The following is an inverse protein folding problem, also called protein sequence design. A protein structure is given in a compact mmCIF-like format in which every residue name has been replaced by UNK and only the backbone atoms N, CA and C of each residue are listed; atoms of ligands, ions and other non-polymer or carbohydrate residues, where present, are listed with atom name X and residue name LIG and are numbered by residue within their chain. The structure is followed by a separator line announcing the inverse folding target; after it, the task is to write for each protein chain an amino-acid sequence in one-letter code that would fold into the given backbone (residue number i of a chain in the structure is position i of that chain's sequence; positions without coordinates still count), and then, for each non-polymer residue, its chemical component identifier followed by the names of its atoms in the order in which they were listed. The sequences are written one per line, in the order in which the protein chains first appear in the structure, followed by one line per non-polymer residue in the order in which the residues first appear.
data_IF_236522517140
#
_entry.id   IF_236522517140
#
_cell.length_a   1.000
_cell.length_b   1.000
_cell.length_c   1.000
_cell.angle_alpha   90.00
_cell.angle_beta   90.00
_cell.angle_gamma   90.00
#
_symmetry.space_group_name_H-M   'P 1'
#
loop_
_entity.id
_entity.type
_entity.pdbx_description
1 polymer ?
#
# COMPACT_ATOMS: atom_id res chain seq x y z
N UNK A 1 15.49 -4.20 -13.57
CA UNK A 1 16.39 -3.61 -12.47
C UNK A 1 17.80 -4.37 -12.32
N UNK A 2 19.04 -3.99 -11.80
CA UNK A 2 20.12 -3.72 -11.61
C UNK A 2 20.29 -3.49 -9.96
N UNK A 3 21.16 -4.34 -9.47
CA UNK A 3 22.08 -4.06 -8.53
C UNK A 3 22.39 -2.26 -8.35
N UNK A 4 23.22 -1.76 -9.53
CA UNK A 4 23.49 -0.36 -9.52
C UNK A 4 21.95 0.73 -9.34
N UNK A 5 21.08 -0.03 -10.38
CA UNK A 5 19.55 0.92 -10.38
C UNK A 5 19.78 0.98 -8.66
N UNK A 6 19.90 -0.10 -8.02
CA UNK A 6 19.32 0.35 -6.33
C UNK A 6 20.17 1.00 -5.83
N UNK A 7 21.24 0.90 -5.95
CA UNK A 7 22.30 1.71 -5.51
C UNK A 7 21.88 3.54 -5.42
N UNK A 8 21.95 3.35 -7.17
CA UNK A 8 21.45 5.43 -7.15
C UNK A 8 20.22 5.40 -6.67
N UNK A 9 19.06 4.45 -6.73
CA UNK A 9 17.79 4.72 -6.04
C UNK A 9 17.65 4.86 -4.21
N UNK A 10 18.75 4.38 -3.50
CA UNK A 10 19.26 4.56 -2.21
C UNK A 10 19.79 5.56 -2.27
N UNK A 11 20.78 6.05 -2.77
CA UNK A 11 21.07 7.27 -2.66
C UNK A 11 20.48 8.71 -2.48
N UNK A 12 19.01 8.46 -3.73
CA UNK A 12 18.15 9.05 -3.98
C UNK A 12 17.08 9.44 -2.81
N UNK A 13 16.85 8.00 -2.48
CA UNK A 13 15.50 8.68 -1.07
C UNK A 13 16.17 9.11 -0.11
N UNK A 14 17.61 8.68 0.47
CA UNK A 14 18.15 9.26 1.62
C UNK A 14 18.00 10.58 1.03
N UNK A 15 18.49 11.12 0.13
CA UNK A 15 18.36 12.74 0.19
C UNK A 15 16.88 13.33 -0.37
N UNK A 16 15.98 12.68 -0.65
CA UNK A 16 14.34 13.03 -0.77
C UNK A 16 13.95 13.08 0.91
N UNK A 17 14.22 11.92 1.69
CA UNK A 17 14.32 11.85 3.23
C UNK A 17 14.79 13.10 3.80
N UNK A 18 16.15 13.55 3.72
CA UNK A 18 16.34 14.08 4.54
C UNK A 18 15.97 15.85 3.65
N UNK A 19 15.21 16.21 2.69
CA UNK A 19 14.17 17.17 2.66
C UNK A 19 12.94 17.34 3.28
N UNK A 20 12.52 16.41 3.18
CA UNK A 20 11.02 15.76 3.22
C UNK A 20 11.32 16.17 5.18
N UNK A 21 12.13 16.01 5.87
CA UNK A 21 12.05 16.14 7.26
C UNK A 21 12.67 17.26 7.81
N UNK A 22 12.64 18.61 6.46
CA UNK A 22 12.81 19.75 6.96
C UNK A 22 11.59 20.23 7.44
N UNK A 23 11.83 21.16 8.47
CA UNK A 23 10.36 22.15 9.15
C UNK A 23 10.00 22.47 7.86
N UNK A 24 10.34 23.78 7.25
CA UNK A 24 9.63 24.05 6.09
C UNK A 24 9.99 23.74 4.28
N UNK A 25 8.98 22.73 4.02
CA UNK A 25 9.10 22.50 2.53
C UNK A 25 8.50 23.10 1.62
N UNK A 26 8.24 23.84 0.34
CA UNK A 26 7.06 24.16 -0.64
C UNK A 26 6.57 23.43 -1.00
N UNK A 27 5.22 23.57 -1.17
CA UNK A 27 4.26 22.31 -1.65
C UNK A 27 4.72 21.93 -2.94
N UNK A 28 5.14 23.02 -3.93
CA UNK A 28 5.86 22.26 -5.24
C UNK A 28 6.71 21.34 -4.94
N UNK A 29 8.15 20.95 -3.67
CA UNK A 29 8.77 19.94 -3.88
C UNK A 29 7.99 19.19 -3.06
N UNK A 30 7.29 19.31 -2.09
CA UNK A 30 6.42 18.22 -1.95
C UNK A 30 5.32 17.35 -3.15
N UNK A 31 5.11 17.72 -4.06
CA UNK A 31 4.92 17.64 -4.90
C UNK A 31 6.07 16.83 -5.89
N UNK A 32 7.09 17.55 -6.05
CA UNK A 32 8.09 16.77 -7.06
C UNK A 32 8.64 15.35 -6.28
N UNK A 33 9.14 15.43 -4.53
CA UNK A 33 9.36 14.44 -3.80
C UNK A 33 8.36 13.45 -4.44
N UNK A 34 6.58 13.31 -4.35
CA UNK A 34 5.76 12.95 -4.30
C UNK A 34 5.75 11.97 -5.72
N UNK A 35 5.59 12.96 -6.97
CA UNK A 35 5.51 12.65 -8.22
C UNK A 35 6.95 11.25 -8.38
N UNK A 36 8.33 11.54 -7.85
CA UNK A 36 9.18 10.64 -7.91
C UNK A 36 8.81 9.34 -7.49
N UNK A 37 8.27 9.86 -6.57
CA UNK A 37 8.09 8.57 -5.13
C UNK A 37 7.07 7.50 -5.65
N UNK A 38 5.60 7.93 -6.62
CA UNK A 38 5.26 6.93 -7.67
C UNK A 38 5.90 6.44 -8.64
N UNK A 39 6.68 7.36 -9.47
CA UNK A 39 7.68 6.55 -10.01
C UNK A 39 8.42 5.68 -10.33
N UNK A 40 8.69 5.92 -8.48
CA UNK A 40 9.60 5.10 -8.14
C UNK A 40 8.82 3.49 -7.16
N UNK A 41 8.24 3.51 -7.28
CA UNK A 41 6.83 2.55 -6.58
C UNK A 41 6.39 1.83 -7.94
N UNK A 42 6.04 2.63 -9.12
CA UNK A 42 5.40 1.58 -9.91
C UNK A 42 6.81 1.56 -10.68
N UNK A 43 7.54 1.54 -11.07
CA UNK A 43 8.37 0.94 -11.48
C UNK A 43 9.39 -0.14 -10.78
N UNK A 44 9.01 0.01 -9.61
CA UNK A 44 10.41 -0.96 -8.77
C UNK A 44 9.66 -2.29 -8.02
N UNK A 45 7.97 -1.69 -7.80
CA UNK A 45 7.46 -2.72 -6.71
C UNK A 45 6.11 -3.29 -7.74
N UNK A 46 5.46 -2.48 -8.43
CA UNK A 46 4.36 -2.47 -9.20
C UNK A 46 4.79 -3.26 -10.61
N UNK A 47 5.51 -2.89 -11.13
CA UNK A 47 6.04 -3.52 -13.08
C UNK A 47 6.91 -4.85 -12.74
N UNK A 48 7.67 -4.25 -11.63
CA UNK A 48 8.77 -5.28 -11.47
C UNK A 48 8.65 -6.57 -10.57
N UNK A 49 8.93 -7.67 -11.27
CA UNK A 49 8.47 -9.25 -10.08
C UNK A 49 10.06 -9.36 -9.53
N UNK A 50 10.96 -9.04 -9.54
CA UNK A 50 12.40 -9.70 -8.73
C UNK A 50 11.95 -9.22 -7.37
N UNK A 51 11.31 -8.07 -6.86
CA UNK A 51 11.11 -8.00 -5.38
C UNK A 51 10.40 -9.17 -4.94
N UNK A 52 9.42 -9.00 -5.78
CA UNK A 52 8.05 -10.32 -5.09
C UNK A 52 8.79 -11.41 -5.28
N UNK A 53 9.55 -12.14 -6.29
CA UNK A 53 10.50 -13.05 -6.18
C UNK A 53 11.59 -13.07 -5.08
N UNK A 54 11.93 -12.57 -4.45
CA UNK A 54 13.11 -12.37 -3.18
C UNK A 54 12.03 -12.81 -1.91
N UNK A 55 10.90 -11.78 -1.70
CA UNK A 55 10.10 -11.78 -0.65
C UNK A 55 9.64 -12.95 -0.40
N UNK A 56 9.01 -13.45 -2.22
CA UNK A 56 8.49 -15.17 -1.90
C UNK A 56 9.47 -16.26 -1.32
N UNK A 57 10.36 -15.85 -1.61
CA UNK A 57 11.96 -16.61 -1.45
C UNK A 57 12.36 -16.56 0.18
N UNK A 58 12.24 -15.68 0.87
CA UNK A 58 12.28 -15.45 1.71
C UNK A 58 11.09 -15.96 3.07
N UNK A 59 9.89 -15.77 2.31
CA UNK A 59 8.77 -16.86 3.15
C UNK A 59 9.44 -18.15 2.98
N UNK A 60 9.49 -18.53 1.87
CA UNK A 60 9.45 -20.47 1.89
C UNK A 60 10.98 -20.64 2.69
N UNK A 61 11.99 -19.69 2.85
CA UNK A 61 13.27 -20.10 3.65
C UNK A 61 12.63 -20.28 5.32
N UNK A 62 11.47 -19.49 4.90
CA UNK A 62 11.16 -19.61 6.60
C UNK A 62 9.87 -20.75 6.52
N UNK A 63 9.77 -21.72 5.70
CA UNK A 63 8.91 -22.90 5.38
C UNK A 63 7.24 -22.52 5.08
N UNK A 64 7.35 -21.10 4.96
CA UNK A 64 5.91 -20.36 4.58
C UNK A 64 5.72 -20.85 2.67
N UNK A 65 5.02 -21.64 2.36
CA UNK A 65 5.02 -21.83 1.36
C UNK A 65 3.34 -21.15 0.37
N UNK A 66 3.59 -20.02 -0.27
CA UNK A 66 2.48 -19.51 -1.22
C UNK A 66 2.90 -20.22 -2.38
N UNK A 67 1.33 -20.37 -3.19
CA UNK A 67 0.85 -20.65 -4.51
C UNK A 67 1.43 -19.96 -5.07
N UNK A 68 2.68 -19.50 -5.39
CA UNK A 68 3.32 -18.36 -6.58
C UNK A 68 4.34 -18.78 -7.24
N UNK A 69 4.28 -19.22 -8.46
CA UNK A 69 5.41 -19.57 -9.15
C UNK A 69 6.22 -18.12 -9.55
N UNK A 70 7.34 -18.14 -9.61
CA UNK A 70 8.17 -17.28 -9.73
C UNK A 70 9.00 -17.57 -11.41
N UNK A 71 9.82 -16.91 -12.39
CA UNK A 71 10.79 -17.69 -13.09
C UNK A 71 11.88 -18.15 -12.32
N UNK A 72 12.98 -19.39 -12.44
CA UNK A 72 13.97 -18.91 -11.75
C UNK A 72 14.83 -18.59 -12.10
N UNK A 73 15.09 -18.01 -13.60
CA UNK A 73 15.98 -16.96 -14.38
C UNK A 73 16.05 -15.74 -13.87
N UNK A 74 16.02 -15.23 -12.91
CA UNK A 74 15.81 -13.98 -11.98
C UNK A 74 17.44 -13.57 -11.67
N UNK A 75 17.95 -12.34 -11.96
CA UNK A 75 19.06 -11.30 -11.75
C UNK A 75 19.09 -11.32 -10.68
N UNK A 76 20.33 -11.79 -10.29
CA UNK A 76 20.70 -12.26 -8.63
C UNK A 76 20.92 -10.07 -8.16
N UNK A 77 20.18 -9.78 -7.64
CA UNK A 77 20.19 -8.86 -6.24
C UNK A 77 20.13 -8.91 -5.00
N UNK A 78 21.03 -8.01 -4.64
CA UNK A 78 21.47 -7.87 -3.30
C UNK A 78 20.25 -7.81 -2.22
N UNK A 79 20.06 -9.02 -1.56
CA UNK A 79 18.70 -9.05 -0.91
C UNK A 79 18.63 -7.76 0.17
N UNK A 80 20.17 -7.35 1.08
CA UNK A 80 20.05 -6.45 1.92
C UNK A 80 19.60 -5.23 1.25
N UNK A 81 19.66 -5.07 -0.17
CA UNK A 81 19.41 -3.35 -0.80
C UNK A 81 18.03 -3.67 -0.95
N UNK A 82 17.41 -4.63 -1.06
CA UNK A 82 16.04 -4.76 -1.42
C UNK A 82 15.46 -4.10 -0.13
N UNK A 83 15.41 -4.55 1.12
CA UNK A 83 15.01 -4.55 2.51
C UNK A 83 15.93 -3.30 2.60
N UNK A 84 16.71 -2.55 2.40
CA UNK A 84 16.76 -0.75 2.58
C UNK A 84 15.90 -0.26 1.58
N UNK A 85 15.89 -0.31 0.28
CA UNK A 85 15.45 0.57 -0.89
C UNK A 85 13.59 0.28 0.23
N UNK A 86 12.69 -0.60 0.41
CA UNK A 86 12.06 -0.82 1.08
C UNK A 86 11.83 0.07 2.28
N UNK A 87 12.34 -0.14 3.04
CA UNK A 87 12.26 0.47 4.41
C UNK A 87 12.73 2.01 4.37
N UNK A 88 13.66 2.93 3.38
CA UNK A 88 13.32 4.46 2.87
C UNK A 88 12.42 4.34 2.14
N UNK A 89 11.19 3.81 1.17
CA UNK A 89 10.05 4.30 0.63
C UNK A 89 9.50 4.39 1.49
N UNK A 90 9.09 3.26 3.11
CA UNK A 90 8.43 3.67 3.77
C UNK A 90 8.45 4.87 4.82
N UNK A 91 9.65 4.89 5.05
CA UNK A 91 10.55 6.28 5.46
C UNK A 91 9.43 7.50 5.26
N UNK A 92 9.99 7.57 3.81
CA UNK A 92 9.60 9.08 2.76
C UNK A 92 8.02 9.01 2.96
N UNK A 93 7.54 7.98 2.92
CA UNK A 93 6.20 8.05 2.84
C UNK A 93 5.22 8.21 4.52
N UNK A 94 6.27 7.94 5.00
CA UNK A 94 5.76 8.14 6.52
C UNK A 94 5.82 9.66 6.71
N UNK A 95 7.03 10.14 6.33
CA UNK A 95 7.25 11.63 6.58
C UNK A 95 6.26 12.68 5.31
N UNK A 96 5.99 12.07 3.93
CA UNK A 96 4.90 12.52 3.53
C UNK A 96 3.39 12.65 3.84
N UNK A 97 3.34 11.39 4.25
CA UNK A 97 1.49 11.33 5.08
C UNK A 97 1.69 11.85 6.57
N UNK A 98 2.64 12.72 7.43
CA UNK A 98 2.87 13.20 8.15
C UNK A 98 2.58 14.91 8.03
N UNK A 99 3.18 14.99 7.31
CA UNK A 99 3.28 16.47 6.69
C UNK A 99 1.95 16.49 5.40
N UNK A 100 0.84 15.77 5.86
CA UNK A 100 -0.30 16.30 5.25
C UNK A 100 -0.06 16.07 3.48
N UNK A 101 0.88 15.69 3.16
CA UNK A 101 0.76 15.50 1.35
C UNK A 101 0.03 14.71 0.72
N UNK A 102 -0.76 14.02 1.18
CA UNK A 102 -1.77 13.00 0.78
C UNK A 102 -2.78 12.05 1.51
N UNK A 103 -3.36 11.72 1.16
CA UNK A 103 -4.43 11.13 2.17
C UNK A 103 -5.51 12.10 2.85
N UNK A 104 -5.93 13.63 1.89
CA UNK A 104 -6.54 14.42 2.59
C UNK A 104 -8.08 14.96 2.27
N UNK A 105 -8.30 13.68 2.02
CA UNK A 105 -9.70 13.19 1.43
C UNK A 105 -10.82 12.84 2.79
N UNK A 106 -11.59 13.35 3.42
CA UNK A 106 -12.32 13.32 4.35
C UNK A 106 -13.31 12.56 4.44
N UNK A 107 -13.14 11.20 3.40
CA UNK A 107 -13.91 10.14 2.98
C UNK A 107 -13.02 9.16 3.47
N UNK A 108 -11.57 9.11 3.71
CA UNK A 108 -10.87 8.19 3.53
C UNK A 108 -9.79 8.54 4.99
N UNK A 109 -10.54 9.47 6.47
CA UNK A 109 -9.83 9.82 7.44
C UNK A 109 -9.22 8.70 8.46
N UNK A 110 -10.24 7.46 7.92
CA UNK A 110 -9.88 6.30 8.55
C UNK A 110 -8.51 5.87 8.58
N UNK A 111 -8.66 5.67 7.26
CA UNK A 111 -7.50 5.09 5.96
C UNK A 111 -6.07 5.74 6.83
N UNK A 112 -6.48 6.97 6.95
CA UNK A 112 -5.18 8.05 7.11
C UNK A 112 -4.55 7.94 8.74
N UNK A 113 -5.64 7.72 9.55
CA UNK A 113 -5.38 6.85 11.31
C UNK A 113 -4.93 5.71 11.29
N UNK A 114 -5.29 4.81 10.23
CA UNK A 114 -4.45 3.85 10.41
C UNK A 114 -3.12 3.13 10.29
N UNK A 115 -3.06 4.17 9.21
CA UNK A 115 -1.52 4.64 8.42
C UNK A 115 -0.95 5.25 9.57
N UNK A 116 -0.84 6.20 9.91
CA UNK A 116 -0.18 6.99 11.39
C UNK A 116 0.03 5.84 12.70
N UNK A 117 -1.38 5.16 12.46
CA UNK A 117 -0.98 4.10 13.73
C UNK A 117 0.09 3.34 13.28
N UNK A 118 -0.27 2.97 12.49
CA UNK A 118 1.44 1.63 11.86
C UNK A 118 2.71 2.34 12.01
N UNK A 119 2.86 3.82 11.19
CA UNK A 119 3.86 4.73 11.37
C UNK A 119 4.38 4.74 13.07
N UNK A 120 3.26 4.75 14.00
CA UNK A 120 3.86 5.41 14.98
C UNK A 120 4.02 3.84 15.99
N UNK A 121 3.37 2.49 15.48
CA UNK A 121 3.67 1.68 16.25
C UNK A 121 5.29 0.58 15.52
N UNK A 122 5.58 1.27 14.44
CA UNK A 122 6.70 0.66 14.09
C UNK A 122 8.03 1.70 14.53
N UNK A 123 8.04 2.89 14.98
CA UNK A 123 8.66 3.82 15.94
C UNK A 123 8.90 3.61 16.62
N UNK A 124 7.48 2.80 17.43
CA UNK A 124 8.19 2.57 19.11
C UNK A 124 8.24 1.08 19.53
N UNK A 125 8.40 -0.10 18.13
CA UNK A 125 8.53 -1.12 18.19
C UNK A 125 9.44 -1.57 17.24
N UNK A 126 10.72 -2.05 16.80
CA UNK A 126 11.57 -2.46 15.99
C UNK A 126 10.79 -3.65 15.43
N UNK A 127 9.98 -4.42 15.44
CA UNK A 127 9.28 -5.50 15.32
C UNK A 127 8.58 -5.47 14.00
N UNK A 128 8.64 -4.28 13.52
CA UNK A 128 7.82 -4.19 12.67
C UNK A 128 8.94 -3.29 11.21
N UNK A 129 10.07 -3.54 12.06
CA UNK A 129 11.52 -2.99 10.84
C UNK A 129 12.41 -4.13 11.29
N UNK A 130 12.03 -5.48 12.11
CA UNK A 130 13.17 -6.53 12.09
C UNK A 130 13.59 -7.43 10.90
N UNK A 131 14.85 -7.27 10.67
CA UNK A 131 15.31 -7.68 9.51
C UNK A 131 15.72 -9.41 9.68
N UNK A 132 16.25 -9.88 11.23
CA UNK A 132 16.88 -10.79 11.26
C UNK A 132 16.32 -12.16 12.63
N UNK A 133 15.32 -10.95 13.03
CA UNK A 133 14.51 -11.82 14.16
C UNK A 133 13.30 -12.55 13.48
N UNK A 134 13.12 -14.10 13.92
CA UNK A 134 12.53 -14.82 13.43
C UNK A 134 11.52 -15.03 15.39
N UNK A 135 10.30 -14.99 15.01
CA UNK A 135 9.10 -15.27 16.02
C UNK A 135 8.37 -16.71 15.88
N UNK A 136 8.44 -17.70 17.23
CA UNK A 136 7.69 -18.49 17.31
C UNK A 136 6.14 -18.37 17.17
N UNK A 137 5.41 -19.18 17.18
CA UNK A 137 3.77 -19.02 17.34
C UNK A 137 3.14 -18.71 19.02
N UNK A 138 3.93 -18.91 19.71
CA UNK A 138 3.90 -18.50 21.03
C UNK A 138 4.40 -17.41 21.56
N UNK A 139 5.30 -16.64 20.54
CA UNK A 139 5.69 -15.19 20.69
C UNK A 139 4.77 -14.48 20.62
N UNK A 140 4.66 -13.18 21.39
CA UNK A 140 3.36 -12.12 21.31
C UNK A 140 3.90 -11.42 20.13
N UNK A 141 4.95 -11.60 19.55
CA UNK A 141 5.44 -10.50 18.25
C UNK A 141 4.96 -11.35 17.04
N UNK A 142 5.14 -12.83 17.06
CA UNK A 142 4.58 -13.71 15.90
C UNK A 142 3.07 -13.18 15.67
N UNK A 143 2.33 -12.96 16.75
CA UNK A 143 0.86 -12.32 16.75
C UNK A 143 0.55 -10.81 16.60
N UNK A 144 1.57 -10.04 16.89
CA UNK A 144 1.37 -8.56 16.79
C UNK A 144 1.67 -8.49 14.90
N UNK A 145 2.54 -9.32 14.85
CA UNK A 145 3.27 -9.06 13.20
C UNK A 145 2.09 -9.00 12.57
N UNK A 146 0.85 -10.99 12.15
CA UNK A 146 -0.06 -10.75 11.87
C UNK A 146 -1.40 -9.76 12.04
N UNK A 147 -1.35 -9.16 13.29
CA UNK A 147 -2.35 -8.67 13.78
C UNK A 147 -2.45 -7.08 12.83
N UNK A 148 -0.92 -6.47 12.71
CA UNK A 148 -0.63 -5.22 12.14
C UNK A 148 -1.21 -5.46 10.35
N UNK A 149 -0.57 -7.15 9.65
CA UNK A 149 -0.57 -7.13 8.74
C UNK A 149 -1.73 -7.22 8.09
N UNK A 150 -2.94 -7.68 9.06
CA UNK A 150 -4.04 -7.62 8.75
C UNK A 150 -5.07 -6.78 8.80
N UNK A 151 -4.74 -5.80 9.85
CA UNK A 151 -4.74 -4.57 10.05
C UNK A 151 -4.78 -3.27 9.13
N UNK A 152 -3.54 -3.75 8.41
CA UNK A 152 -3.28 -2.74 7.32
C UNK A 152 -3.92 -2.79 6.25
N UNK A 153 -3.79 -4.78 5.84
CA UNK A 153 -4.97 -4.95 4.47
C UNK A 153 -5.95 -4.65 4.61
N UNK A 154 -6.75 -4.86 5.94
CA UNK A 154 -8.29 -3.89 5.94
C UNK A 154 -8.59 -2.84 5.07
N UNK A 155 -7.50 -1.92 5.02
CA UNK A 155 -7.64 -0.59 4.57
C UNK A 155 -7.82 -0.93 2.79
N UNK A 156 -8.08 -1.69 2.46
CA UNK A 156 -8.45 -1.92 0.86
C UNK A 156 -10.38 -2.01 0.93
N UNK A 157 -10.56 -3.03 1.76
CA UNK A 157 -11.79 -3.21 2.37
C UNK A 157 -12.52 -1.74 2.70
N UNK A 158 -12.17 -1.01 3.46
CA UNK A 158 -12.44 0.20 4.38
C UNK A 158 -12.44 0.86 2.41
N UNK A 159 -11.20 1.42 1.71
CA UNK A 159 -11.76 2.17 0.86
C UNK A 159 -13.15 2.20 -0.05
N UNK A 160 -13.23 0.35 -0.39
CA UNK A 160 -14.04 0.25 -1.31
C UNK A 160 -15.51 0.04 -0.50
N UNK A 161 -15.74 0.07 0.65
CA UNK A 161 -16.80 0.43 1.68
C UNK A 161 -17.06 1.67 2.07
N UNK A 162 -16.27 2.91 1.93
CA UNK A 162 -16.56 3.99 1.94
C UNK A 162 -16.85 4.67 1.02
N UNK A 163 -16.46 4.70 -0.19
CA UNK A 163 -17.24 4.89 -1.89
C UNK A 163 -18.48 4.20 -1.99
N UNK A 164 -19.07 3.04 -1.94
CA UNK A 164 -20.00 1.87 -1.56
C UNK A 164 -21.19 2.98 -0.89
N UNK A 165 -20.70 3.03 0.73
CA UNK A 165 -21.48 3.95 2.00
C UNK A 165 -22.03 5.06 1.19
N UNK A 166 -20.93 6.14 0.46
CA UNK A 166 -21.77 7.33 -0.18
C UNK A 166 -22.55 7.12 -1.34
N UNK A 167 -22.43 6.31 -2.25
CA UNK A 167 -22.98 5.92 -3.00
C UNK A 167 -24.56 5.72 -2.96
N UNK A 168 -24.93 5.05 -1.95
CA UNK A 168 -25.78 4.43 -1.42
C UNK A 168 -27.09 5.54 -0.88
N UNK A 169 -26.41 6.04 -0.06
CA UNK A 169 -26.76 6.49 1.26
C UNK A 169 -27.16 8.25 0.44
N UNK A 170 -26.47 8.48 -0.30
CA UNK A 170 -26.81 9.58 -1.26
C UNK A 170 -27.29 9.57 -2.86
N UNK A 171 -27.80 8.18 -3.37
CA UNK A 171 -28.26 7.83 -4.74
C UNK A 171 -27.10 8.28 -5.65
N UNK A 172 -25.80 8.29 -5.47
CA UNK A 172 -24.69 8.48 -6.22
C UNK A 172 -24.39 7.69 -7.76
N UNK A 173 -25.19 6.90 -7.39
CA UNK A 173 -24.70 5.72 -8.42
C UNK A 173 -25.90 4.76 -8.05
N UNK A 174 -26.61 4.23 -9.39
CA UNK A 174 -27.41 3.65 -9.14
C UNK A 174 -27.03 1.84 -8.39
N UNK A 175 -26.70 1.81 -7.21
CA UNK A 175 -26.52 0.57 -7.12
C UNK A 175 -27.67 -0.04 -6.08
N UNK A 176 -27.88 -1.22 -5.87
CA UNK A 176 -28.88 -1.29 -5.62
C UNK A 176 -29.14 -2.08 -3.86
N UNK A 177 -27.82 -2.39 -3.55
CA UNK A 177 -27.97 -2.58 -2.54
C UNK A 177 -25.98 -3.18 -2.75
N UNK A 178 -25.36 -3.24 -1.30
CA UNK A 178 -23.65 -3.71 -0.93
C UNK A 178 -23.58 -5.47 -1.68
N UNK A 179 -23.16 -5.35 -2.86
CA UNK A 179 -22.53 -6.63 -3.25
C UNK A 179 -21.30 -7.20 -1.74
N UNK A 180 -21.42 -8.51 -1.70
CA UNK A 180 -19.96 -9.15 -0.35
C UNK A 180 -19.08 -9.57 -0.98
N UNK A 181 -19.24 -9.39 -2.42
CA UNK A 181 -17.63 -9.82 -3.34
C UNK A 181 -16.79 -8.68 -4.10
N UNK A 182 -16.89 -7.91 -3.91
CA UNK A 182 -16.08 -6.80 -4.43
C UNK A 182 -14.98 -6.83 -4.54
N UNK A 183 -13.94 -6.96 -5.48
CA UNK A 183 -12.56 -7.28 -5.28
C UNK A 183 -11.96 -5.80 -5.81
N UNK A 184 -11.15 -5.66 -4.38
CA UNK A 184 -10.90 -4.18 -4.79
C UNK A 184 -9.79 -3.39 -5.93
N UNK A 185 -8.80 -4.26 -6.42
CA UNK A 185 -8.27 -4.30 -7.64
C UNK A 185 -8.76 -4.16 -8.97
N UNK A 186 -10.35 -4.55 -8.96
CA UNK A 186 -11.01 -4.48 -10.18
C UNK A 186 -11.99 -3.83 -10.12
N UNK A 187 -13.02 -3.39 -9.16
CA UNK A 187 -14.17 -3.08 -8.95
C UNK A 187 -13.72 -1.48 -8.18
N UNK A 188 -12.89 -0.94 -7.75
CA UNK A 188 -12.93 0.10 -7.14
C UNK A 188 -12.79 1.01 -7.95
N UNK A 189 -12.62 1.45 -9.38
CA UNK A 189 -12.34 2.35 -10.32
C UNK A 189 -13.97 2.91 -10.59
N UNK A 190 -14.76 1.75 -11.18
CA UNK A 190 -16.06 1.48 -11.31
C UNK A 190 -17.04 2.42 -10.34
N UNK A 191 -16.61 1.78 -9.25
CA UNK A 191 -17.72 2.31 -7.96
C UNK A 191 -17.27 3.37 -7.55
N UNK A 192 -16.03 3.94 -7.55
CA UNK A 192 -15.87 5.40 -7.62
C UNK A 192 -15.70 6.24 -8.91
N UNK A 193 -16.78 5.78 -9.52
CA UNK A 193 -17.12 7.01 -10.74
C UNK A 193 -17.23 8.25 -10.53
N UNK A 194 -18.19 8.42 -9.82
CA UNK A 194 -18.74 9.51 -9.30
C UNK A 194 -17.85 10.79 -8.65
N UNK A 195 -16.72 10.20 -8.09
CA UNK A 195 -15.64 10.85 -7.64
C UNK A 195 -14.38 11.24 -8.07
N UNK A 196 -14.46 11.12 -9.64
CA UNK A 196 -13.62 11.31 -10.33
C UNK A 196 -13.32 12.58 -10.75
N UNK A 197 -12.48 13.55 -10.64
CA UNK A 197 -12.76 15.09 -11.42
C UNK A 197 -12.92 14.93 -13.19
N UNK A 198 -12.51 14.47 -13.51
CA UNK A 198 -12.86 13.86 -15.21
C UNK A 198 -12.78 12.42 -15.53
N UNK A 199 -13.12 12.39 -17.02
CA UNK A 199 -13.04 10.91 -17.53
C UNK A 199 -11.41 10.94 -17.47
N UNK A 200 -10.42 11.71 -17.82
CA UNK A 200 -9.40 11.54 -18.14
C UNK A 200 -8.38 11.18 -16.64
N UNK A 201 -8.89 11.70 -15.84
CA UNK A 201 -8.66 11.28 -14.30
C UNK A 201 -8.98 9.80 -13.91
N UNK A 202 -10.73 9.53 -14.28
CA UNK A 202 -10.66 8.10 -14.21
C UNK A 202 -9.87 7.16 -15.03
N UNK A 203 -9.92 6.96 -16.49
CA UNK A 203 -8.86 6.66 -17.26
C UNK A 203 -7.70 6.40 -16.57
N UNK A 204 -6.70 7.28 -16.58
CA UNK A 204 -5.23 6.97 -15.25
C UNK A 204 -5.36 5.99 -14.43
N UNK A 205 -6.66 6.23 -13.54
CA UNK A 205 -7.06 5.39 -12.63
C UNK A 205 -7.03 4.17 -12.98
N UNK A 206 -8.35 4.04 -13.88
CA UNK A 206 -8.16 2.71 -14.52
C UNK A 206 -6.71 1.45 -14.75
N UNK A 207 -5.91 2.55 -15.86
CA UNK A 207 -4.64 2.43 -15.65
C UNK A 207 -3.71 1.83 -14.71
N UNK A 208 -3.67 2.58 -13.85
CA UNK A 208 -3.21 2.29 -12.16
C UNK A 208 -3.36 0.92 -11.74
N UNK A 209 -4.97 0.68 -11.47
CA UNK A 209 -5.53 -0.38 -10.97
C UNK A 209 -5.61 -1.60 -11.77
N UNK A 210 -5.31 -1.67 -13.27
CA UNK A 210 -5.13 -2.69 -13.70
C UNK A 210 -3.58 -3.04 -13.49
N UNK A 211 -2.88 -1.85 -13.60
CA UNK A 211 -1.24 -2.79 -13.20
C UNK A 211 -1.04 -2.82 -11.49
N UNK A 212 -1.83 -2.38 -10.83
CA UNK A 212 -2.03 -2.98 -9.69
C UNK A 212 -2.36 -4.40 -9.33
N UNK A 213 -3.54 -4.88 -10.11
CA UNK A 213 -3.89 -6.23 -10.35
C UNK A 213 -3.09 -7.18 -10.64
N UNK A 214 -2.27 -6.77 -11.91
CA UNK A 214 -1.27 -7.66 -12.62
C UNK A 214 -0.04 -7.43 -11.90
N UNK A 215 0.39 -6.60 -10.17
CA UNK A 215 1.73 -7.09 -9.74
C UNK A 215 1.83 -8.02 -9.20
N UNK A 216 2.64 -8.77 -9.23
CA UNK A 216 3.11 -9.90 -8.49
C UNK A 216 3.83 -9.28 -7.09
N UNK A 217 3.67 -8.18 -6.78
CA UNK A 217 4.16 -7.89 -5.23
C UNK A 217 2.64 -7.99 -4.69
N UNK A 218 1.59 -6.99 -4.55
CA UNK A 218 0.24 -6.98 -4.68
C UNK A 218 -0.80 -8.65 -4.60
N UNK A 219 -0.10 -9.70 -5.54
CA UNK A 219 -0.63 -10.42 -5.22
C UNK A 219 -0.03 -11.61 -4.52
N UNK A 220 1.42 -11.65 -4.08
CA UNK A 220 1.95 -11.62 -3.01
C UNK A 220 1.63 -11.59 -2.10
N UNK A 221 0.85 -10.05 -1.72
CA UNK A 221 0.45 -10.23 -0.20
C UNK A 221 -1.20 -10.31 0.37
N UNK A 222 -1.50 -10.09 -1.16
CA UNK A 222 -3.09 -10.98 -1.22
C UNK A 222 -3.25 -12.76 -1.07
N UNK A 223 -1.76 -13.41 -1.37
CA UNK A 223 -1.95 -14.67 -1.21
C UNK A 223 -1.28 -14.82 0.41
N UNK A 224 -0.68 -14.59 0.90
CA UNK A 224 -0.16 -14.13 2.17
C UNK A 224 -1.03 -13.85 3.32
N UNK A 225 -1.81 -12.68 2.73
CA UNK A 225 -3.32 -12.62 3.54
C UNK A 225 -3.81 -13.96 3.80
N UNK A 226 -4.87 -14.34 3.08
CA UNK A 226 -5.09 -16.00 3.03
C UNK A 226 -4.78 -17.01 3.28
N UNK A 227 -3.00 -16.89 3.58
CA UNK A 227 -2.72 -17.80 3.93
C UNK A 227 -2.05 -17.85 6.38
N UNK A 228 -1.62 -16.33 6.46
CA UNK A 228 -1.51 -16.03 7.46
C UNK A 228 -2.08 -16.88 8.55
N UNK A 229 -3.60 -16.82 8.39
CA UNK A 229 -4.61 -17.81 9.38
C UNK A 229 -4.32 -19.61 9.27
N UNK A 230 -3.78 -20.09 8.00
CA UNK A 230 -3.42 -21.10 7.50
C UNK A 230 -2.10 -21.78 8.82
N UNK A 231 -1.08 -20.59 8.37
CA UNK A 231 -0.30 -20.86 9.14
C UNK A 231 0.06 -21.43 10.73
N UNK A 232 -0.90 -20.76 11.77
CA UNK A 232 -1.36 -21.45 12.43
C UNK A 232 -1.47 -23.10 12.94
N UNK A 233 -2.03 -23.89 11.53
CA UNK A 233 -1.94 -25.10 11.75
C UNK A 233 -0.44 -25.55 11.89
N UNK A 234 0.56 -24.91 10.99
CA UNK A 234 1.95 -25.29 11.28
C UNK A 234 2.29 -24.90 12.72
N UNK A 235 2.37 -25.39 13.26
CA UNK A 235 2.55 -25.07 14.65
C UNK A 235 4.43 -24.49 14.88
N UNK A 236 5.05 -25.12 14.26
CA UNK A 236 6.62 -25.37 13.95
C UNK A 236 7.40 -24.48 12.98
N UNK A 237 6.83 -23.18 12.20
CA UNK A 237 7.07 -22.17 11.49
C UNK A 237 7.18 -21.23 12.19
N UNK A 238 8.51 -20.29 12.31
CA UNK A 238 8.81 -19.01 12.85
C UNK A 238 8.00 -18.16 12.37
N UNK A 239 7.83 -17.12 11.79
CA UNK A 239 7.39 -15.36 11.06
C UNK A 239 7.96 -14.43 11.27
N UNK A 240 8.76 -14.36 9.91
CA UNK A 240 8.79 -12.74 10.36
C UNK A 240 8.43 -12.28 8.92
N UNK A 241 7.76 -11.13 8.72
CA UNK A 241 6.78 -10.67 8.02
C UNK A 241 6.58 -9.12 7.84
N UNK A 242 8.03 -8.45 8.76
CA UNK A 242 8.23 -7.15 8.93
C UNK A 242 8.06 -6.19 7.37
N UNK A 243 8.97 -6.98 6.02
CA UNK A 243 9.04 -6.60 5.13
C UNK A 243 7.48 -6.28 4.17
N UNK A 244 6.83 -7.55 4.08
CA UNK A 244 5.46 -7.52 3.51
C UNK A 244 5.11 -6.76 4.13
N UNK A 245 5.16 -6.48 5.50
CA UNK A 245 3.95 -5.27 6.26
C UNK A 245 4.66 -4.33 5.56
N UNK A 246 6.21 -3.74 5.35
CA UNK A 246 6.08 -2.72 4.66
C UNK A 246 5.69 -2.60 3.39
N UNK A 247 5.70 -3.47 2.52
CA UNK A 247 5.59 -3.28 1.05
C UNK A 247 4.04 -3.14 0.93
N UNK A 248 3.25 -3.61 2.12
CA UNK A 248 2.11 -3.46 2.31
C UNK A 248 1.71 -2.20 2.48
N UNK A 249 1.98 -1.15 3.27
CA UNK A 249 2.12 -0.03 3.83
C UNK A 249 2.15 0.63 2.78
N UNK A 250 3.74 0.57 1.77
CA UNK A 250 3.99 1.39 0.62
C UNK A 250 2.87 1.32 -0.81
N UNK A 251 1.52 -0.20 -0.69
CA UNK A 251 1.19 0.16 -2.11
C UNK A 251 -0.34 0.63 -1.53
N UNK A 252 -0.54 0.81 -0.03
CA UNK A 252 -1.60 1.24 0.20
C UNK A 252 -1.66 2.97 0.24
N UNK A 253 -0.27 3.22 0.32
CA UNK A 253 -0.23 4.87 0.13
C UNK A 253 -0.08 5.34 -1.35
N UNK A 254 0.50 4.37 -2.28
CA UNK A 254 0.74 4.44 -3.36
C UNK A 254 -0.98 4.63 -4.44
N UNK A 255 -1.64 3.48 -3.72
CA UNK A 255 -3.22 4.21 -4.09
C UNK A 255 -4.41 4.96 -3.37
N UNK A 256 -3.46 5.68 -2.23
CA UNK A 256 -3.97 6.70 -1.96
C UNK A 256 -3.67 8.39 -2.14
N UNK A 257 -2.44 7.81 -2.81
CA UNK A 257 -1.70 8.86 -3.90
C UNK A 257 -2.42 9.02 -5.31
N UNK A 258 -2.64 7.55 -5.60
CA UNK A 258 -3.41 7.85 -6.91
C UNK A 258 -4.72 8.63 -6.93
N UNK A 259 -5.76 8.27 -5.66
CA UNK A 259 -6.98 8.78 -5.11
C UNK A 259 -6.47 10.12 -4.76
N UNK A 260 -6.15 10.82 -4.49
CA UNK A 260 -5.60 12.16 -3.76
C UNK A 260 -5.66 13.12 -4.99
N UNK A 261 -5.01 12.65 -5.94
CA UNK A 261 -5.06 13.52 -7.64
C UNK A 261 -5.73 13.35 -8.36
N UNK A 262 -6.99 12.08 -8.43
CA UNK A 262 -7.74 11.97 -9.71
C UNK A 262 -8.99 12.35 -9.11
N UNK A 263 -9.31 12.17 -7.59
CA UNK A 263 -10.72 12.04 -7.22
C UNK A 263 -10.96 14.01 -6.74
N UNK A 264 -11.90 14.10 -6.85
CA UNK A 264 -12.30 15.58 -6.78
C UNK A 264 -12.54 15.69 -4.89
N UNK A 265 -11.38 16.82 -4.65
CA UNK A 265 -11.58 17.47 -3.33
C UNK A 265 -12.70 17.77 -2.39
N UNK A 266 -12.76 17.64 -1.13
CA UNK A 266 -13.51 17.82 0.09
C UNK A 266 -14.72 18.93 -0.14
N UNK A 267 -14.73 19.96 -0.59
CA UNK A 267 -15.64 20.94 -1.42
C UNK A 267 -16.36 20.11 -2.57
N UNK A 268 -16.00 19.71 -3.34
CA UNK A 268 -16.63 19.18 -4.83
C UNK A 268 -17.10 17.48 -4.45
N UNK A 269 -16.44 17.11 -3.62
CA UNK A 269 -17.14 15.80 -2.77
C UNK A 269 -18.45 16.43 -2.00
N UNK A 270 -18.65 17.64 -1.31
CA UNK A 270 -19.60 17.97 -0.29
C UNK A 270 -20.91 18.69 -1.54
N UNK A 271 -20.35 19.62 -2.21
CA UNK A 271 -21.59 19.73 -3.16
C UNK A 271 -22.26 18.35 -4.29
N UNK A 272 -21.54 17.42 -4.37
CA UNK A 272 -21.93 16.27 -5.10
C UNK A 272 -23.23 15.22 -4.39
N UNK A 273 -22.73 15.55 -2.82
CA UNK A 273 -23.61 15.25 -2.16
C UNK A 273 -24.77 15.98 -1.87
N UNK A 274 -24.73 17.11 -1.30
CA UNK A 274 -25.68 18.04 -1.61
C UNK A 274 -26.76 18.07 -2.45
N UNK A 275 -26.22 18.13 -4.05
CA UNK A 275 -26.89 18.00 -5.23
C UNK A 275 -28.00 16.83 -5.03
N UNK A 276 -27.72 15.54 -4.39
CA UNK A 276 -28.24 14.59 -4.73
C UNK A 276 -29.01 13.79 -3.19
N UNK A 277 -29.19 15.13 -2.37
CA UNK A 277 -29.80 14.90 -0.99
C UNK A 277 -30.97 15.51 -1.03
N UNK A 278 -31.04 16.86 -1.98
CA UNK A 278 -31.96 17.43 -2.20
C UNK A 278 -33.18 17.27 -2.84
N UNK A 279 -33.37 15.73 -3.03
CA UNK A 279 -34.41 14.54 -3.76
C UNK A 279 -35.37 13.85 -3.06
#
# INVERSE_FOLDING_TARGET
MTNQDLDLNIVKLNKLIQIGKQIVVSDHQLEDITNYTINLIDKFLLENNLIAYYLNKDLKNQHHQLDIAFSEDQNQLDVNKIYQLIYLLKSLLSILLAKDAFCNLNIFTQIKANLLFYIKQSLENNLYDAKTDYFDIWDKEYHQQIIMFNHLYSNFNKMTFNVLYLNLEYNLKPINKFQNDYNFSKDFVNLSYVFYKTRGTMNRSNEFFELLDRSSIFNLLEKLKFNLDRFYLNKQENLNISIETQSLFIIICRVMLQIEFDFKDNDEINRLIELNTDI
#
